data_IF_789607140009
#
_entry.id   IF_789607140009
#
_cell.length_a   1.000
_cell.length_b   1.000
_cell.length_c   1.000
_cell.angle_alpha   90.00
_cell.angle_beta   90.00
_cell.angle_gamma   90.00
#
_symmetry.space_group_name_H-M   'P 1'
#
loop_
_entity.id
_entity.type
_entity.pdbx_description
1 polymer ?
#
# COMPACT_ATOMS: atom_id res chain seq x y z
N UNK A 1 -9.23 26.25 8.33
CA UNK A 1 -8.50 26.66 9.13
C UNK A 1 -7.19 27.00 8.70
N UNK A 2 -6.80 28.22 9.12
CA UNK A 2 -5.41 28.53 8.81
C UNK A 2 -3.79 27.49 9.35
N UNK A 3 -2.90 27.85 8.09
CA UNK A 3 -1.89 26.79 7.70
C UNK A 3 -1.21 26.58 9.34
N UNK A 4 -1.10 27.53 10.14
CA UNK A 4 -0.26 26.75 11.80
C UNK A 4 -1.56 26.17 12.61
N UNK A 5 -3.07 26.19 12.46
CA UNK A 5 -3.22 25.66 13.32
C UNK A 5 -3.96 24.25 12.73
N UNK A 6 -3.92 23.85 11.49
CA UNK A 6 -3.44 22.74 10.91
C UNK A 6 -2.35 22.05 11.15
N UNK A 7 -1.36 22.42 11.03
CA UNK A 7 0.04 22.21 11.45
C UNK A 7 0.18 21.41 13.05
N UNK A 8 -1.05 22.04 13.93
CA UNK A 8 -1.46 21.95 15.21
C UNK A 8 -2.08 20.75 15.27
N UNK A 9 -3.25 20.82 14.72
CA UNK A 9 -4.02 19.64 14.69
C UNK A 9 -3.45 18.46 13.77
N UNK A 10 -2.85 18.51 13.22
CA UNK A 10 -1.52 17.38 11.90
C UNK A 10 -0.69 16.72 13.44
N UNK A 11 -0.32 17.40 14.18
CA UNK A 11 0.49 17.05 15.56
C UNK A 11 0.02 16.38 16.47
N UNK A 12 -1.24 16.37 16.84
CA UNK A 12 -2.45 16.29 17.47
C UNK A 12 -2.31 14.66 17.33
N UNK A 13 -3.00 14.50 16.07
CA UNK A 13 -3.45 13.44 15.27
C UNK A 13 -2.46 12.45 15.13
N UNK A 14 -1.45 12.80 14.78
CA UNK A 14 0.26 12.04 15.17
C UNK A 14 0.70 11.49 16.04
N UNK A 15 -0.10 12.20 17.57
CA UNK A 15 0.27 11.01 18.23
C UNK A 15 0.18 10.01 18.50
N UNK A 16 0.92 9.16 19.05
CA UNK A 16 0.62 7.51 19.37
C UNK A 16 -0.84 6.84 20.24
N UNK A 17 -1.63 6.46 19.01
CA UNK A 17 -3.02 6.08 18.90
C UNK A 17 -3.68 5.47 18.26
N UNK A 18 -4.76 4.48 18.35
CA UNK A 18 -5.17 3.75 17.28
C UNK A 18 -5.52 4.55 16.05
N UNK A 19 -5.62 3.70 14.72
CA UNK A 19 -5.64 4.37 13.48
C UNK A 19 -7.14 4.55 13.55
N UNK A 20 -7.84 3.97 13.77
CA UNK A 20 -9.37 3.82 14.24
C UNK A 20 -9.85 5.70 14.46
N UNK A 21 -9.19 6.14 15.91
CA UNK A 21 -9.34 7.28 16.29
C UNK A 21 -8.87 8.16 15.21
N UNK A 22 -7.65 8.10 14.51
CA UNK A 22 -7.09 8.90 13.46
C UNK A 22 -8.69 8.86 11.69
N UNK A 23 -9.12 7.80 11.64
CA UNK A 23 -9.59 8.04 10.75
C UNK A 23 -11.20 8.69 11.16
N UNK A 24 -11.76 8.24 12.43
CA UNK A 24 -13.06 9.39 12.78
C UNK A 24 -12.76 10.37 12.89
N UNK A 25 -11.69 11.10 13.59
CA UNK A 25 -11.12 12.30 13.30
C UNK A 25 -11.19 13.05 11.92
N UNK A 26 -10.29 12.56 11.05
CA UNK A 26 -10.33 12.80 9.81
C UNK A 26 -11.76 12.93 9.18
N UNK A 27 -12.68 12.28 9.50
CA UNK A 27 -14.02 12.34 9.10
C UNK A 27 -15.01 13.25 9.21
N UNK A 28 -14.71 13.95 10.90
CA UNK A 28 -15.39 15.40 11.06
C UNK A 28 -14.79 16.50 10.71
N UNK A 29 -13.86 16.55 9.97
CA UNK A 29 -12.95 17.74 9.51
C UNK A 29 -13.58 18.26 7.71
N UNK A 30 -13.22 19.70 8.03
CA UNK A 30 -13.83 19.41 6.24
C UNK A 30 -12.85 18.79 5.42
N UNK A 31 -13.48 18.77 4.24
CA UNK A 31 -12.89 17.61 3.36
C UNK A 31 -11.12 18.23 3.01
N UNK A 32 -11.20 19.81 3.11
CA UNK A 32 -9.99 19.92 2.65
C UNK A 32 -8.87 20.14 3.59
N UNK A 33 -9.47 20.08 4.64
CA UNK A 33 -8.43 20.07 5.92
C UNK A 33 -8.22 19.02 6.45
N UNK A 34 -9.41 17.89 6.20
CA UNK A 34 -8.61 16.41 6.39
C UNK A 34 -7.34 15.93 5.11
N UNK A 35 -7.75 16.39 3.80
CA UNK A 35 -7.18 16.09 2.94
C UNK A 35 -5.35 16.66 2.97
N UNK A 36 -5.79 18.15 3.44
CA UNK A 36 -3.92 18.66 3.88
C UNK A 36 -3.44 18.12 4.98
N UNK A 37 -4.16 17.23 6.01
CA UNK A 37 -3.12 16.72 6.64
C UNK A 37 -2.71 15.42 6.16
N UNK A 38 -3.52 14.55 5.85
CA UNK A 38 -2.80 13.11 4.81
C UNK A 38 -1.77 13.36 3.91
N UNK A 39 -1.89 14.11 3.10
CA UNK A 39 -1.40 14.79 1.87
C UNK A 39 0.20 15.08 2.75
N UNK A 40 0.05 15.70 3.79
CA UNK A 40 1.57 16.38 4.75
C UNK A 40 2.00 15.18 6.25
N UNK A 41 1.76 13.57 5.65
CA UNK A 41 2.07 13.00 6.83
C UNK A 41 3.41 12.72 6.21
N UNK A 42 4.20 12.15 6.92
CA UNK A 42 5.85 11.93 6.98
C UNK A 42 5.74 10.34 6.61
N UNK A 43 6.62 9.61 6.19
CA UNK A 43 6.79 8.49 6.14
C UNK A 43 6.73 7.84 7.18
N UNK A 44 7.41 8.20 8.45
CA UNK A 44 7.19 7.69 9.57
C UNK A 44 5.45 7.47 10.61
N UNK A 45 5.42 9.16 9.85
CA UNK A 45 4.26 9.14 10.30
C UNK A 45 3.25 8.18 10.04
N UNK A 46 3.00 8.17 8.68
CA UNK A 46 2.39 6.87 7.45
C UNK A 46 2.32 5.54 8.41
N UNK A 47 3.75 5.44 7.89
CA UNK A 47 4.19 3.77 8.81
C UNK A 47 3.52 3.58 10.05
N UNK A 48 3.62 4.54 11.09
CA UNK A 48 2.94 4.12 12.37
C UNK A 48 1.62 3.96 12.45
N UNK A 49 0.81 4.43 11.53
CA UNK A 49 -0.60 4.71 11.27
C UNK A 49 -0.99 3.43 10.51
N UNK A 50 -0.14 2.50 9.44
CA UNK A 50 -0.72 1.90 8.76
C UNK A 50 0.09 0.49 9.02
N UNK A 51 0.85 0.36 9.90
CA UNK A 51 1.89 -0.70 10.26
C UNK A 51 1.36 -1.39 11.78
N UNK A 52 0.89 -0.31 12.67
CA UNK A 52 0.44 -1.22 14.11
C UNK A 52 -0.35 -2.28 13.68
N UNK A 53 -0.16 -3.07 13.41
CA UNK A 53 -1.79 -3.98 13.29
C UNK A 53 -2.39 -4.85 13.48
N UNK A 54 -1.74 -4.96 15.22
CA UNK A 54 -2.31 -6.26 16.01
C UNK A 54 -3.18 -5.29 16.75
N UNK A 55 -4.67 -6.20 16.50
CA UNK A 55 -6.43 -5.95 16.56
C UNK A 55 -6.98 -5.00 16.04
N UNK A 56 -6.03 -3.97 14.95
CA UNK A 56 -6.62 -3.01 13.81
C UNK A 56 -6.51 -3.50 12.59
N UNK A 57 -6.15 -4.18 11.99
CA UNK A 57 -6.24 -4.69 10.42
C UNK A 57 -7.25 -3.76 9.68
N UNK A 58 -8.36 -4.50 10.15
CA UNK A 58 -9.80 -4.08 9.89
C UNK A 58 -9.69 -2.22 9.15
N UNK A 59 -10.10 -1.73 10.73
CA UNK A 59 -9.57 -0.25 10.88
C UNK A 59 -8.80 0.53 9.97
N UNK A 60 -7.64 0.01 10.06
CA UNK A 60 -6.53 -0.16 8.97
C UNK A 60 -6.79 -0.10 7.68
N UNK A 61 -7.64 -0.85 7.49
CA UNK A 61 -7.99 -1.37 5.43
C UNK A 61 -8.88 -0.46 5.44
N UNK A 62 -10.11 0.30 6.48
CA UNK A 62 -10.88 1.47 6.15
C UNK A 62 -10.69 2.61 5.99
N UNK A 63 -9.52 3.03 7.11
CA UNK A 63 -8.92 4.48 7.02
C UNK A 63 -8.57 4.07 5.66
N UNK A 64 -7.26 3.44 5.06
CA UNK A 64 -6.96 3.42 3.78
C UNK A 64 -8.16 3.40 2.54
N UNK A 65 -9.28 2.42 2.56
CA UNK A 65 -10.30 2.84 1.75
C UNK A 65 -10.19 4.60 2.18
N UNK A 66 -11.31 5.35 2.76
CA UNK A 66 -11.56 6.52 2.61
C UNK A 66 -10.39 7.51 2.37
N UNK A 67 -9.35 7.52 2.93
CA UNK A 67 -8.03 8.23 1.75
C UNK A 67 -8.33 8.24 0.35
N UNK A 68 -8.69 6.85 -0.34
CA UNK A 68 -9.11 7.16 -1.81
C UNK A 68 -10.62 8.12 -1.97
N UNK A 69 -10.89 8.42 -0.88
CA UNK A 69 -12.34 9.48 -1.47
C UNK A 69 -11.64 10.54 -1.07
N UNK A 70 -10.80 11.16 -0.37
CA UNK A 70 -9.65 12.48 0.23
C UNK A 70 -8.70 12.93 -0.69
N UNK A 71 -8.15 11.81 -0.40
CA UNK A 71 -6.48 12.17 -1.61
C UNK A 71 -6.18 10.66 -2.21
N UNK A 72 -6.72 10.56 -3.36
CA UNK A 72 -5.74 9.39 -4.26
C UNK A 72 -4.25 9.52 -3.91
N UNK A 73 -3.56 10.35 -3.74
CA UNK A 73 -1.75 10.71 -3.46
C UNK A 73 -1.90 10.34 -2.25
N UNK A 74 -2.27 10.16 -0.74
CA UNK A 74 -2.44 9.93 0.16
C UNK A 74 -2.76 8.80 0.42
N UNK A 75 -3.49 7.82 -0.39
CA UNK A 75 -3.94 6.77 -0.71
C UNK A 75 -2.84 6.49 -0.97
N UNK A 76 -2.15 5.58 -2.34
CA UNK A 76 -1.10 5.47 -2.31
C UNK A 76 0.37 5.24 -1.95
N UNK A 77 0.57 6.34 -1.50
CA UNK A 77 1.31 6.61 -0.08
C UNK A 77 1.28 5.93 1.18
N UNK A 78 0.35 5.50 1.70
CA UNK A 78 -0.19 4.46 2.52
C UNK A 78 0.00 3.41 2.19
N UNK A 79 -0.67 2.91 0.88
CA UNK A 79 -0.63 1.40 0.68
C UNK A 79 1.08 1.10 0.51
N UNK A 80 2.40 2.51 -0.34
CA UNK A 80 3.49 1.91 -0.15
C UNK A 80 3.97 1.42 1.01
N UNK A 81 3.64 2.33 1.88
CA UNK A 81 3.92 2.08 3.26
C UNK A 81 3.51 0.88 4.10
N UNK A 82 2.20 0.38 3.50
CA UNK A 82 1.80 -0.71 4.13
C UNK A 82 2.55 -1.91 3.71
N UNK A 83 3.07 -2.17 2.25
CA UNK A 83 3.73 -3.29 1.95
C UNK A 83 5.42 -3.07 2.57
N UNK A 84 4.98 -3.96 3.68
CA UNK A 84 6.41 -4.18 4.53
C UNK A 84 6.78 -5.70 4.58
N UNK A 85 7.96 -5.72 4.29
CA UNK A 85 8.37 -7.21 3.97
C UNK A 85 8.50 -7.90 5.47
N UNK A 86 8.77 -7.07 6.67
CA UNK A 86 8.94 -7.47 8.04
C UNK A 86 7.48 -7.61 9.02
N UNK A 87 6.72 -7.21 8.24
CA UNK A 87 5.27 -7.34 9.02
C UNK A 87 4.21 -8.41 8.29
N UNK A 88 4.63 -8.05 6.60
CA UNK A 88 3.58 -8.81 5.71
C UNK A 88 2.46 -7.98 5.10
N UNK A 89 1.78 -8.11 3.99
CA UNK A 89 0.67 -7.31 3.38
C UNK A 89 -0.15 -7.21 3.99
N UNK A 90 -1.02 -6.05 4.12
CA UNK A 90 -1.95 -5.50 5.13
C UNK A 90 -3.58 -6.24 4.74
N UNK A 91 -3.94 -7.40 5.34
CA UNK A 91 -5.11 -8.11 5.19
C UNK A 91 -6.30 -7.15 6.12
N UNK A 92 -7.45 -7.65 5.29
CA UNK A 92 -8.89 -7.07 5.44
C UNK A 92 -9.97 -7.94 5.14
N UNK A 93 -11.15 -7.69 5.93
CA UNK A 93 -12.09 -8.99 5.39
C UNK A 93 -12.80 -8.78 3.44
N UNK A 94 -12.23 -7.41 3.33
CA UNK A 94 -12.79 -7.19 1.61
C UNK A 94 -11.81 -6.75 0.57
N UNK A 95 -10.39 -6.83 0.92
CA UNK A 95 -8.94 -6.67 0.63
C UNK A 95 -9.41 -5.82 -0.76
N UNK A 96 -10.27 -4.68 -0.34
CA UNK A 96 -10.64 -3.97 -1.06
C UNK A 96 -9.13 -2.82 -2.14
N UNK A 97 -8.45 -2.85 -1.33
CA UNK A 97 -6.62 -1.88 -2.10
C UNK A 97 -5.94 -3.52 -2.71
N UNK A 98 -6.44 -4.60 -2.69
CA UNK A 98 -5.62 -5.23 -3.48
C UNK A 98 -6.49 -5.46 -4.75
N UNK A 99 -7.56 -5.59 -4.77
CA UNK A 99 -8.68 -5.36 -6.00
C UNK A 99 -8.83 -4.01 -6.55
N UNK A 100 -8.14 -2.85 -5.79
CA UNK A 100 -7.52 -1.84 -6.65
C UNK A 100 -6.70 -1.75 -7.61
N UNK A 101 -5.57 -2.62 -6.23
CA UNK A 101 -4.56 -2.28 -7.43
C UNK A 101 -4.41 -3.26 -8.30
N UNK A 102 -5.45 -4.65 -8.51
CA UNK A 102 -5.56 -5.18 -10.10
C UNK A 102 -6.02 -4.74 -10.75
N UNK A 103 -7.35 -3.39 -10.89
CA UNK A 103 -8.53 -3.07 -11.57
C UNK A 103 -8.26 -1.32 -11.93
N UNK A 104 -7.18 -1.41 -11.71
CA UNK A 104 -6.65 -0.09 -12.04
C UNK A 104 -5.16 0.03 -12.62
N UNK A 105 -4.67 0.49 -13.43
CA UNK A 105 -3.26 1.17 -13.63
C UNK A 105 -2.40 1.54 -12.29
N UNK A 106 -1.70 1.07 -11.60
CA UNK A 106 -1.36 1.77 -10.47
C UNK A 106 -0.15 2.52 -10.88
N UNK A 107 0.32 3.37 -10.31
CA UNK A 107 1.23 4.38 -9.98
C UNK A 107 2.34 3.60 -9.96
N UNK A 108 3.99 4.04 -10.76
CA UNK A 108 5.28 3.24 -10.86
C UNK A 108 5.98 3.24 -10.02
N UNK A 109 5.80 3.94 -8.58
CA UNK A 109 6.36 4.03 -7.30
C UNK A 109 5.81 3.16 -6.17
N UNK A 110 4.27 2.92 -6.81
CA UNK A 110 3.53 2.10 -5.87
C UNK A 110 3.74 0.47 -6.67
N UNK A 111 3.98 0.59 -8.46
CA UNK A 111 4.58 -0.61 -8.65
C UNK A 111 6.06 -1.10 -8.30
N UNK A 112 6.81 -0.26 -7.82
CA UNK A 112 7.99 -0.48 -7.22
C UNK A 112 7.67 -1.15 -5.95
N UNK A 113 6.97 -0.50 -5.28
CA UNK A 113 7.08 -1.54 -4.26
C UNK A 113 6.39 -2.41 -3.75
N UNK A 114 5.47 -2.76 -4.56
CA UNK A 114 5.29 -4.11 -4.51
C UNK A 114 5.86 -5.15 -5.14
N UNK A 115 6.84 -4.84 -6.03
CA UNK A 115 7.91 -5.73 -6.57
C UNK A 115 8.66 -6.09 -5.70
N UNK A 116 9.15 -4.84 -4.91
CA UNK A 116 10.17 -5.02 -4.02
C UNK A 116 9.86 -5.78 -3.00
N UNK A 117 8.29 -5.68 -2.84
CA UNK A 117 7.58 -6.19 -1.15
C UNK A 117 7.83 -7.99 -1.64
N UNK A 118 7.29 -8.39 -2.89
CA UNK A 118 7.52 -9.35 -3.63
C UNK A 118 8.75 -10.15 -3.94
N UNK A 119 10.02 -9.32 -3.55
CA UNK A 119 11.19 -9.85 -3.50
C UNK A 119 11.69 -10.09 -2.54
N UNK A 120 11.61 -8.89 -1.30
CA UNK A 120 11.61 -9.17 -0.24
C UNK A 120 11.39 -10.41 1.13
N UNK A 121 10.01 -10.05 0.42
CA UNK A 121 9.12 -10.88 1.48
C UNK A 121 9.52 -12.52 1.67
N UNK A 122 9.42 -12.99 2.99
CA UNK A 122 9.70 -14.28 3.36
C UNK A 122 8.33 -15.33 2.77
N UNK A 123 7.92 -16.53 1.90
CA UNK A 123 7.45 -17.11 1.21
C UNK A 123 6.44 -18.29 1.93
N UNK A 124 7.02 -18.27 3.42
CA UNK A 124 6.27 -18.93 4.73
C UNK A 124 4.84 -18.16 4.46
N UNK A 125 4.87 -16.96 4.37
CA UNK A 125 3.29 -16.35 4.12
C UNK A 125 2.49 -16.76 2.88
N UNK A 126 2.01 -17.52 2.20
CA UNK A 126 1.21 -17.76 0.77
C UNK A 126 0.60 -17.20 1.02
N UNK A 127 -0.12 -16.73 1.53
CA UNK A 127 -1.53 -15.44 1.21
C UNK A 127 -0.30 -14.12 0.60
N UNK A 128 0.15 -14.04 1.55
CA UNK A 128 0.67 -12.44 1.14
C UNK A 128 1.22 -12.24 -0.38
N UNK A 129 2.19 -13.81 -0.57
CA UNK A 129 2.53 -14.24 -2.36
C UNK A 129 1.67 -14.25 -2.92
N UNK A 130 0.89 -14.91 -2.93
CA UNK A 130 -0.91 -15.44 -4.05
C UNK A 130 -1.42 -13.44 -4.44
N UNK A 131 -1.66 -12.98 -3.15
CA UNK A 131 -1.96 -11.62 -3.37
C UNK A 131 -1.74 -10.61 -4.28
N UNK A 132 0.14 -10.64 -3.85
CA UNK A 132 0.81 -9.82 -4.82
C UNK A 132 1.29 -10.76 -5.95
N UNK A 133 0.94 -11.73 -5.89
CA UNK A 133 1.45 -12.40 -7.86
C UNK A 133 -0.45 -11.93 -8.60
N UNK A 134 -1.28 -11.79 -7.94
CA UNK A 134 -2.24 -11.71 -8.58
C UNK A 134 -2.27 -10.09 -8.96
N UNK A 135 -1.56 -9.48 -8.04
CA UNK A 135 -1.24 -7.53 -8.72
C UNK A 135 -0.58 -7.35 -9.85
N UNK A 136 1.01 -8.27 -9.61
CA UNK A 136 1.96 -8.29 -10.34
C UNK A 136 1.24 -8.81 -11.95
N UNK A 137 0.64 -9.95 -12.31
CA UNK A 137 -0.23 -10.31 -12.80
C UNK A 137 -0.95 -9.41 -13.62
N UNK A 138 -1.84 -8.64 -12.89
CA UNK A 138 -2.88 -7.75 -13.13
C UNK A 138 -2.50 -6.35 -13.92
N UNK A 139 -1.44 -5.68 -13.78
CA UNK A 139 -0.64 -4.78 -13.65
C UNK A 139 -0.02 -5.50 -15.37
N UNK A 140 0.54 -6.84 -15.95
CA UNK A 140 0.95 -7.36 -16.65
C UNK A 140 -0.19 -7.58 -18.07
N UNK A 141 -0.86 -7.96 -17.41
CA UNK A 141 -1.96 -8.46 -18.58
C UNK A 141 -3.03 -7.69 -19.07
N UNK A 142 -3.45 -7.23 -17.42
CA UNK A 142 -4.82 -5.51 -18.32
C UNK A 142 -3.68 -4.41 -18.68
N UNK A 143 -2.69 -3.97 -18.00
CA UNK A 143 -2.22 -2.85 -17.99
C UNK A 143 -0.49 -2.99 -18.90
N UNK A 144 -0.38 -4.04 -19.17
CA UNK A 144 0.81 -3.67 -20.19
C UNK A 144 2.19 -3.59 -20.03
N UNK A 145 2.39 -3.40 -18.20
CA UNK A 145 3.75 -3.03 -17.95
C UNK A 145 4.97 -3.82 -17.80
N UNK A 146 4.80 -5.11 -18.47
CA UNK A 146 6.22 -5.67 -18.79
C UNK A 146 7.06 -5.27 -18.64
N UNK A 147 7.74 -3.89 -19.13
CA UNK A 147 8.55 -3.54 -20.05
C UNK A 147 9.25 -2.54 -18.47
N UNK A 148 8.19 -1.96 -17.75
CA UNK A 148 8.36 -1.24 -16.78
C UNK A 148 8.81 -2.18 -15.66
N UNK A 149 8.14 -3.17 -15.52
CA UNK A 149 8.95 -4.94 -14.43
C UNK A 149 10.21 -4.89 -14.76
N UNK A 150 10.80 -5.15 -16.23
CA UNK A 150 11.89 -5.52 -16.88
C UNK A 150 12.82 -4.34 -16.08
N UNK A 151 12.07 -2.77 -16.43
CA UNK A 151 13.04 -2.07 -16.32
C UNK A 151 13.75 -1.70 -14.49
N UNK A 152 12.81 -2.07 -13.92
CA UNK A 152 12.73 -2.15 -12.50
C UNK A 152 13.73 -3.44 -12.10
N UNK A 153 13.79 -4.86 -12.69
CA UNK A 153 14.89 -5.35 -12.04
C UNK A 153 15.92 -5.32 -12.42
N UNK A 154 16.41 -4.38 -13.55
CA UNK A 154 17.48 -4.06 -14.50
C UNK A 154 18.30 -3.17 -13.64
N UNK A 155 17.41 -2.60 -12.76
CA UNK A 155 17.44 -1.38 -11.69
C UNK A 155 18.18 -1.93 -10.51
N UNK A 156 18.04 -2.94 -9.88
CA UNK A 156 18.42 -3.38 -9.28
C UNK A 156 19.99 -3.94 -9.03
N UNK A 157 20.66 -4.30 -7.88
CA UNK A 157 22.27 -4.48 -7.53
C UNK A 157 22.07 -6.09 -8.48
N UNK A 158 23.49 -6.17 -9.35
CA UNK A 158 23.75 -7.22 -9.77
C UNK A 158 23.04 -8.58 -9.14
N UNK A 159 23.66 -8.48 -7.91
CA UNK A 159 23.27 -10.14 -7.10
C UNK A 159 21.59 -10.33 -6.44
N UNK A 160 20.99 -9.37 -7.03
CA UNK A 160 19.58 -9.18 -6.69
C UNK A 160 18.99 -10.08 -7.97
N UNK A 161 19.14 -9.26 -9.41
CA UNK A 161 18.46 -9.56 -10.17
C UNK A 161 17.79 -10.99 -10.82
N UNK A 162 18.93 -11.81 -10.80
CA UNK A 162 18.67 -13.26 -11.15
C UNK A 162 17.46 -13.43 -10.35
N UNK A 163 17.38 -13.21 -8.75
CA UNK A 163 16.95 -13.92 -7.75
C UNK A 163 15.72 -13.07 -8.11
N UNK A 164 15.56 -11.78 -8.33
CA UNK A 164 13.97 -11.20 -8.21
C UNK A 164 13.39 -11.37 -9.89
N UNK A 165 14.29 -11.37 -10.86
CA UNK A 165 13.56 -12.22 -12.30
C UNK A 165 12.84 -13.32 -12.21
N UNK A 166 13.71 -14.55 -11.29
CA UNK A 166 13.06 -15.80 -11.18
C UNK A 166 11.53 -15.69 -10.26
N UNK A 167 12.02 -15.17 -9.13
CA UNK A 167 10.23 -15.17 -8.22
C UNK A 167 9.32 -14.19 -8.55
N UNK A 168 9.61 -12.89 -9.44
CA UNK A 168 8.95 -12.18 -10.15
C UNK A 168 7.82 -13.02 -11.06
N UNK A 169 8.89 -14.00 -11.89
CA UNK A 169 7.87 -14.09 -13.19
C UNK A 169 7.50 -15.73 -12.67
N UNK A 170 7.82 -16.25 -11.07
CA UNK A 170 7.17 -17.74 -10.75
C UNK A 170 5.61 -16.94 -10.32
N UNK A 171 6.02 -15.59 -9.66
CA UNK A 171 4.40 -14.95 -9.09
C UNK A 171 3.53 -15.07 -10.58
N UNK A 172 3.94 -14.47 -11.91
CA UNK A 172 3.09 -14.34 -13.02
C UNK A 172 2.47 -15.26 -13.55
N UNK A 173 3.23 -16.73 -13.54
CA UNK A 173 2.91 -18.22 -13.86
C UNK A 173 1.72 -18.52 -12.88
N UNK A 174 1.85 -17.75 -11.60
CA UNK A 174 0.38 -18.35 -10.95
C UNK A 174 -0.99 -18.20 -11.49
N UNK A 175 -2.14 -18.98 -11.41
CA UNK A 175 -3.21 -18.42 -11.24
C UNK A 175 -3.81 -17.74 -10.39
N UNK A 176 -4.72 -16.60 -10.45
CA UNK A 176 -4.69 -15.50 -9.47
C UNK A 176 -6.04 -16.16 -8.53
N UNK A 177 -5.84 -17.09 -7.20
CA UNK A 177 -6.42 -17.67 -6.71
C UNK A 177 -7.71 -17.08 -6.27
N UNK A 178 -7.58 -15.50 -6.12
CA UNK A 178 -8.24 -14.36 -5.54
C UNK A 178 -9.50 -14.08 -6.31
N UNK A 179 -10.33 -13.76 -5.55
CA UNK A 179 -11.61 -13.38 -5.69
C UNK A 179 -11.66 -12.17 -4.95
N UNK A 180 -11.32 -10.78 -4.88
CA UNK A 180 -11.30 -9.92 -4.43
C UNK A 180 -12.70 -9.23 -4.58
N UNK A 181 -12.78 -9.41 -3.21
CA UNK A 181 -14.80 -8.55 -3.02
C UNK A 181 -15.15 -7.17 -3.19
#
# INVERSE_FOLDING_TARGET
>A
MDNKKLSEKKQELMKPDWTENLHHELQELPLQEAKWIVENMTDSEIFSKVNNRRFQEDYIADYIEYLWTISPIAYWKHIIASLSPNIGALWSDNMSHFRKMCTIKIPVDVLHAVLSFAISHDDKNRQDSEAIGCVIKAQIDKFGRIDEIKAYISSLPENQRVFAKEKIFEYVKQECGYIFY
#
